data_IF_501040569972
#
_entry.id   IF_501040569972
#
_cell.length_a   1.000
_cell.length_b   1.000
_cell.length_c   1.000
_cell.angle_alpha   90.00
_cell.angle_beta   90.00
_cell.angle_gamma   90.00
#
_symmetry.space_group_name_H-M   'P 1'
#
loop_
_entity.id
_entity.type
_entity.pdbx_description
1 polymer ?
#
# COMPACT_ATOMS: atom_id res chain seq x y z
N UNK A 1 10.33 10.20 -12.56
CA UNK A 1 11.90 9.42 -11.48
C UNK A 1 11.87 7.87 -11.94
N UNK A 2 13.10 7.44 -11.85
CA UNK A 2 13.22 5.90 -11.86
C UNK A 2 13.18 5.27 -10.27
N UNK A 3 13.34 3.95 -10.36
CA UNK A 3 13.37 2.95 -8.61
C UNK A 3 14.22 3.45 -8.26
N UNK A 4 15.80 3.42 -9.31
CA UNK A 4 17.29 3.30 -8.42
C UNK A 4 17.25 5.14 -7.74
N UNK A 5 16.86 6.10 -8.64
CA UNK A 5 16.71 7.66 -7.64
C UNK A 5 15.77 7.53 -6.64
N UNK A 6 14.49 6.73 -6.27
CA UNK A 6 14.21 7.27 -5.44
C UNK A 6 14.63 5.68 -4.13
N UNK A 7 15.35 4.76 -4.75
CA UNK A 7 15.85 4.15 -3.45
C UNK A 7 16.88 5.12 -3.39
N UNK A 8 17.62 6.10 -3.30
CA UNK A 8 18.68 6.92 -3.32
C UNK A 8 17.97 7.80 -2.49
N UNK A 9 16.68 8.51 -2.52
CA UNK A 9 16.18 9.45 -1.76
C UNK A 9 15.54 8.83 -0.30
N UNK A 10 15.00 7.35 -0.36
CA UNK A 10 14.82 6.67 0.82
C UNK A 10 16.01 6.49 1.29
N UNK A 11 17.16 6.05 1.10
CA UNK A 11 18.70 5.82 1.87
C UNK A 11 18.85 7.14 2.63
N UNK A 12 19.10 8.63 1.58
CA UNK A 12 19.27 9.23 2.64
C UNK A 12 17.99 10.02 3.53
N UNK A 13 17.00 9.48 3.65
CA UNK A 13 15.84 9.76 4.32
C UNK A 13 16.03 9.34 5.46
N UNK A 14 15.88 7.73 5.48
CA UNK A 14 16.37 6.85 6.53
C UNK A 14 17.66 7.43 7.54
N UNK A 15 18.70 7.47 6.69
CA UNK A 15 19.99 7.79 7.52
C UNK A 15 19.76 9.46 7.82
N UNK A 16 19.64 10.76 7.19
CA UNK A 16 18.86 12.07 8.05
C UNK A 16 17.67 11.57 9.18
N UNK A 17 16.79 10.67 8.79
CA UNK A 17 15.44 9.91 9.79
C UNK A 17 14.73 11.32 9.93
N UNK A 18 14.62 11.47 8.57
CA UNK A 18 13.08 12.39 8.34
C UNK A 18 12.47 11.19 7.25
N UNK A 19 11.17 10.64 8.66
CA UNK A 19 10.68 9.34 7.73
C UNK A 19 9.50 10.06 6.95
N UNK A 20 8.85 11.15 6.82
CA UNK A 20 8.03 11.40 6.53
C UNK A 20 8.36 11.84 4.97
N UNK A 21 9.51 12.75 4.81
CA UNK A 21 9.92 12.94 3.81
C UNK A 21 10.11 11.75 2.73
N UNK A 22 10.40 11.06 2.88
CA UNK A 22 10.55 9.36 2.89
C UNK A 22 8.91 8.62 2.09
N UNK A 23 8.26 8.80 3.03
CA UNK A 23 6.84 8.86 2.67
C UNK A 23 6.43 8.98 1.84
N UNK A 24 6.39 10.28 1.55
CA UNK A 24 5.97 11.50 0.83
C UNK A 24 6.60 10.95 -1.11
N UNK A 25 8.14 11.03 -1.23
CA UNK A 25 8.51 10.71 -2.01
C UNK A 25 8.21 8.91 -2.27
N UNK A 26 7.77 8.17 -1.52
CA UNK A 26 7.46 7.03 -2.29
C UNK A 26 6.02 7.29 -2.74
N UNK A 27 5.61 7.72 -1.76
CA UNK A 27 3.46 8.24 -2.52
C UNK A 27 3.91 9.32 -3.63
N UNK A 28 4.85 9.58 -3.78
CA UNK A 28 4.59 10.49 -5.05
C UNK A 28 4.94 9.55 -6.53
N UNK A 29 6.53 8.77 -6.15
CA UNK A 29 7.43 8.70 -7.32
C UNK A 29 6.96 6.87 -7.55
N UNK A 30 6.62 6.36 -6.35
CA UNK A 30 6.98 4.49 -6.35
C UNK A 30 5.41 4.54 -7.48
N UNK A 31 5.99 3.38 -8.51
CA UNK A 31 4.79 2.45 -8.98
C UNK A 31 3.63 1.79 -8.24
N UNK A 32 2.95 1.89 -8.91
CA UNK A 32 1.46 1.87 -8.33
C UNK A 32 0.92 0.51 -7.59
N UNK A 33 1.80 -0.75 -8.25
CA UNK A 33 1.80 -1.97 -7.27
C UNK A 33 3.00 -1.99 -6.28
N UNK A 34 4.33 -1.62 -6.60
CA UNK A 34 5.07 -1.70 -5.66
C UNK A 34 4.53 -0.24 -4.32
N UNK A 35 3.87 0.55 -4.79
CA UNK A 35 3.05 1.33 -3.21
C UNK A 35 2.14 0.44 -2.82
N UNK A 36 1.29 0.01 -3.28
CA UNK A 36 0.26 -0.81 -2.66
C UNK A 36 1.05 -2.17 -2.18
N UNK A 37 1.73 -2.97 -2.73
CA UNK A 37 2.84 -3.67 -1.48
C UNK A 37 3.10 -3.43 -0.75
N UNK A 38 4.18 -2.04 -1.05
CA UNK A 38 4.36 -1.74 0.29
C UNK A 38 3.51 -1.09 1.91
N UNK A 39 2.33 -0.52 1.59
CA UNK A 39 1.25 -0.83 2.12
C UNK A 39 0.80 -2.15 3.04
N UNK A 40 0.58 -3.28 2.13
CA UNK A 40 0.41 -4.51 2.66
C UNK A 40 1.61 -4.81 3.91
N UNK A 41 2.92 -4.59 3.55
CA UNK A 41 3.99 -5.23 3.96
C UNK A 41 3.99 -4.33 5.54
N UNK A 42 3.79 -3.08 5.48
CA UNK A 42 3.80 -2.15 6.38
C UNK A 42 2.44 -2.43 7.55
N UNK A 43 1.11 -2.77 6.77
CA UNK A 43 0.50 -3.48 7.86
C UNK A 43 0.61 -5.05 8.27
N UNK A 44 1.26 -5.56 7.69
CA UNK A 44 1.94 -7.28 8.47
C UNK A 44 3.20 -6.81 9.44
N UNK A 45 3.97 -5.64 8.88
CA UNK A 45 5.05 -5.34 9.75
C UNK A 45 4.63 -5.32 11.17
N UNK A 46 3.28 -4.03 11.41
CA UNK A 46 2.91 -3.53 12.75
C UNK A 46 1.65 -4.09 13.27
N UNK A 47 0.90 -4.89 12.94
CA UNK A 47 -0.12 -5.90 13.28
C UNK A 47 0.42 -7.38 13.30
N UNK A 48 1.47 -7.60 14.05
CA UNK A 48 2.08 -8.71 14.24
C UNK A 48 1.56 -10.01 15.55
N UNK A 49 1.31 -10.67 15.30
CA UNK A 49 2.07 -11.66 14.79
C UNK A 49 0.85 -11.65 13.27
N UNK A 50 -0.50 -11.62 13.65
CA UNK A 50 -1.58 -11.29 12.70
C UNK A 50 -2.61 -9.95 12.63
N UNK A 51 -2.69 -10.03 11.53
CA UNK A 51 -3.71 -8.77 11.02
C UNK A 51 -4.87 -9.22 12.29
N UNK A 52 -5.87 -8.12 12.71
CA UNK A 52 -6.64 -8.50 12.84
C UNK A 52 -7.92 -8.86 11.49
N UNK A 53 -9.10 -9.03 11.90
CA UNK A 53 -9.34 -10.27 10.83
C UNK A 53 -10.20 -9.84 9.87
N UNK A 54 -10.83 -8.37 10.27
CA UNK A 54 -11.86 -7.80 9.00
C UNK A 54 -10.42 -6.94 8.43
N UNK A 55 -9.18 -6.74 9.04
CA UNK A 55 -8.33 -5.56 8.22
C UNK A 55 -7.42 -7.10 7.12
N UNK A 56 -7.66 -8.34 7.96
CA UNK A 56 -6.76 -9.39 6.89
C UNK A 56 -7.42 -9.73 5.85
N UNK A 57 -8.53 -10.23 5.83
CA UNK A 57 -9.81 -9.85 4.52
C UNK A 57 -9.34 -8.88 3.39
N UNK A 58 -9.02 -7.25 3.77
CA UNK A 58 -9.15 -6.15 3.08
C UNK A 58 -7.79 -6.06 2.40
N UNK A 59 -6.48 -6.69 3.23
CA UNK A 59 -5.22 -6.65 2.91
C UNK A 59 -4.83 -8.01 2.10
N UNK A 60 -6.25 -9.17 2.06
CA UNK A 60 -5.77 -10.24 1.20
C UNK A 60 -6.28 -10.24 -0.08
N UNK A 61 -7.30 -8.78 -0.66
CA UNK A 61 -7.54 -8.38 -1.59
C UNK A 61 -6.68 -7.48 -2.12
N UNK A 62 -5.81 -6.06 -1.60
CA UNK A 62 -4.85 -5.30 -1.79
C UNK A 62 -3.48 -6.31 -2.70
N UNK A 63 -3.21 -7.56 -1.67
CA UNK A 63 -2.12 -8.27 -2.48
C UNK A 63 -2.08 -9.18 -3.32
N UNK A 64 -4.22 -9.43 -3.42
CA UNK A 64 -4.20 -10.60 -4.60
C UNK A 64 -4.09 -9.52 -5.66
N UNK A 65 -4.48 -7.75 -5.95
CA UNK A 65 -4.66 -7.27 -7.15
C UNK A 65 -2.71 -6.69 -7.38
N UNK A 66 -1.87 -6.91 -6.24
CA UNK A 66 -0.52 -6.30 -6.76
C UNK A 66 -0.30 -7.41 -7.46
N UNK A 67 -0.24 -8.63 -7.50
CA UNK A 67 0.17 -10.01 -8.16
C UNK A 67 -0.53 -10.12 -9.64
N UNK A 68 -1.91 -9.41 -9.86
CA UNK A 68 -2.86 -9.81 -11.20
C UNK A 68 -3.79 -8.63 -10.67
N UNK A 69 -3.40 -7.35 -11.06
CA UNK A 69 -3.87 -6.17 -11.40
C UNK A 69 -5.31 -6.65 -12.33
N UNK A 70 -6.15 -6.13 -12.21
CA UNK A 70 -7.39 -6.12 -12.80
C UNK A 70 -8.51 -5.34 -12.06
N UNK A 71 -9.31 -4.89 -13.02
CA UNK A 71 -10.76 -4.21 -12.70
C UNK A 71 -11.48 -4.78 -11.81
N UNK A 72 -11.50 -6.28 -11.98
CA UNK A 72 -12.55 -7.15 -11.39
C UNK A 72 -12.25 -6.61 -9.46
N UNK A 73 -10.79 -7.23 -9.62
CA UNK A 73 -9.92 -6.65 -8.24
C UNK A 73 -10.16 -5.20 -7.59
N UNK A 74 -10.22 -4.41 -8.57
CA UNK A 74 -10.68 -3.07 -8.32
C UNK A 74 -12.25 -2.56 -7.64
N UNK A 75 -12.99 -3.08 -8.24
CA UNK A 75 -14.33 -3.47 -8.02
C UNK A 75 -14.61 -4.33 -6.83
N UNK A 76 -14.02 -5.33 -6.81
CA UNK A 76 -14.33 -5.89 -5.05
C UNK A 76 -13.42 -4.90 -3.77
N UNK A 77 -12.30 -4.21 -4.30
CA UNK A 77 -11.92 -3.11 -3.35
C UNK A 77 -13.00 -2.38 -3.27
N UNK A 78 -13.40 -1.79 -3.98
CA UNK A 78 -14.39 -0.80 -3.54
C UNK A 78 -15.88 -0.89 -3.40
N UNK A 79 -15.92 -2.13 -3.23
CA UNK A 79 -17.41 -2.91 -2.61
C UNK A 79 -16.95 -3.08 -1.17
N UNK A 80 -15.97 -3.66 -1.21
CA UNK A 80 -15.34 -3.78 0.94
C UNK A 80 -14.76 -2.54 1.22
N UNK A 81 -14.76 -1.58 1.07
CA UNK A 81 -14.60 -0.26 1.22
C UNK A 81 -15.39 0.08 1.53
N UNK A 82 -16.56 0.09 1.11
CA UNK A 82 -17.84 0.50 1.46
C UNK A 82 -18.41 0.03 2.95
N UNK A 83 -17.72 -1.44 3.03
CA UNK A 83 -18.58 -2.26 4.12
C UNK A 83 -18.33 -1.19 5.01
N UNK A 84 -18.81 -1.25 6.37
CA UNK A 84 -19.24 -0.43 7.91
C UNK A 84 -18.26 -1.16 8.47
N UNK A 85 -17.39 -2.37 8.33
CA UNK A 85 -17.05 -3.51 9.07
C UNK A 85 -15.46 -3.21 8.93
N UNK A 86 -15.15 -2.52 7.70
CA UNK A 86 -13.64 -2.34 7.13
C UNK A 86 -13.21 -1.58 8.07
N UNK A 87 -11.84 -1.48 8.57
CA UNK A 87 -11.28 -0.67 9.68
C UNK A 87 -10.73 -0.02 8.74
N UNK A 88 -8.58 0.87 9.30
CA UNK A 88 -8.08 1.48 8.06
C UNK A 88 -7.62 0.74 7.14
N UNK A 89 -8.09 -0.18 6.88
CA UNK A 89 -7.33 -0.64 5.78
C UNK A 89 -8.05 -0.31 4.06
N UNK A 90 -9.20 0.38 4.79
CA UNK A 90 -10.58 1.20 3.56
C UNK A 90 -9.73 1.91 2.78
N UNK A 91 -8.38 2.72 3.35
CA UNK A 91 -7.67 3.51 2.38
C UNK A 91 -6.60 2.72 1.64
N UNK A 92 -6.31 1.80 2.30
CA UNK A 92 -5.49 0.64 1.35
C UNK A 92 -6.50 0.33 -0.13
N UNK A 93 -7.67 -0.06 0.48
CA UNK A 93 -8.41 -0.52 -0.33
C UNK A 93 -8.63 0.28 -1.40
N UNK A 94 -8.93 1.80 -0.81
CA UNK A 94 -8.97 2.58 -1.58
C UNK A 94 -7.72 3.17 -2.76
N UNK A 95 -7.00 3.18 -2.76
CA UNK A 95 -5.61 2.96 -3.16
C UNK A 95 -5.96 2.07 -4.70
N UNK A 96 -6.46 0.42 -4.27
CA UNK A 96 -6.69 0.09 -5.33
C UNK A 96 -7.10 0.32 -6.01
N UNK A 97 -8.62 0.71 -5.60
CA UNK A 97 -9.85 1.03 -6.40
C UNK A 97 -9.44 2.31 -7.42
N UNK A 98 -8.48 3.28 -7.09
CA UNK A 98 -8.26 4.73 -7.71
C UNK A 98 -6.70 4.14 -8.47
N UNK A 99 -6.53 2.65 -7.95
CA UNK A 99 -5.36 2.57 -8.95
C UNK A 99 -4.66 3.12 -10.75
N UNK A 100 -5.88 3.27 -11.40
CA UNK A 100 -6.46 3.17 -12.79
C UNK A 100 -7.50 2.37 -13.27
N UNK A 101 -7.15 2.02 -14.45
CA UNK A 101 -8.57 0.94 -15.17
C UNK A 101 -9.50 2.11 -15.43
N UNK A 102 -10.60 1.00 -15.90
CA UNK A 102 -11.69 1.44 -16.40
C UNK A 102 -13.12 1.03 -15.17
N UNK A 103 -13.23 1.30 -14.45
CA UNK A 103 -14.35 1.04 -13.12
C UNK A 103 -15.54 1.21 -13.73
N UNK A 104 -15.95 2.24 -14.58
CA UNK A 104 -17.34 3.16 -14.91
C UNK A 104 -17.53 3.28 -16.12
N UNK A 105 -18.37 2.84 -16.47
CA UNK A 105 -19.21 2.80 -18.03
C UNK A 105 -20.16 4.61 -18.21
N UNK A 106 -19.54 5.05 -18.78
CA UNK A 106 -20.82 6.44 -19.22
C UNK A 106 -22.04 6.39 -19.67
N UNK A 107 -22.95 6.72 -20.05
CA UNK A 107 -24.58 6.71 -20.34
C UNK A 107 -24.68 5.83 -21.62
N UNK A 108 -23.52 6.12 -22.79
CA UNK A 108 -23.53 5.31 -23.70
C UNK A 108 -22.61 3.76 -23.69
N UNK A 109 -22.25 3.54 -22.52
CA UNK A 109 -21.72 2.07 -21.98
C UNK A 109 -20.18 1.98 -22.10
N UNK A 110 -19.52 3.34 -22.73
CA UNK A 110 -18.05 3.45 -22.85
C UNK A 110 -17.60 3.35 -21.84
N UNK A 111 -16.32 2.20 -21.86
CA UNK A 111 -15.52 2.61 -20.49
C UNK A 111 -14.86 4.01 -20.45
N UNK A 112 -14.98 4.57 -19.26
CA UNK A 112 -14.23 5.77 -18.45
C UNK A 112 -13.06 5.33 -17.75
N UNK A 113 -11.73 6.11 -18.07
CA UNK A 113 -10.41 6.15 -17.73
C UNK A 113 -10.87 6.62 -15.79
N UNK A 114 -10.21 5.56 -15.19
CA UNK A 114 -10.44 6.03 -13.62
C UNK A 114 -8.84 6.72 -13.00
N UNK A 115 -9.38 7.98 -13.18
CA UNK A 115 -7.69 8.55 -12.27
C UNK A 115 -6.69 7.67 -11.24
N UNK A 116 -5.55 7.32 -11.75
CA UNK A 116 -4.72 7.39 -10.25
C UNK A 116 -4.39 7.92 -9.37
N UNK A 117 -5.12 7.71 -8.23
CA UNK A 117 -4.34 8.50 -7.37
C UNK A 117 -4.45 7.85 -6.04
N UNK A 118 -3.67 6.57 -6.11
CA UNK A 118 -3.01 5.21 -5.23
C UNK A 118 -2.57 6.23 -4.20
N UNK A 119 -1.29 6.96 -4.33
CA UNK A 119 -0.42 7.62 -3.26
C UNK A 119 -1.20 8.17 -2.36
N UNK A 120 -2.23 8.87 -2.96
CA UNK A 120 -2.91 10.15 -1.36
C UNK A 120 -3.26 9.38 -0.47
N UNK A 121 -3.59 7.86 -1.58
CA UNK A 121 -4.90 6.63 -0.19
C UNK A 121 -3.72 5.98 0.44
N UNK A 122 -2.38 5.67 0.04
CA UNK A 122 -1.56 5.16 0.78
C UNK A 122 -0.91 6.13 1.80
N UNK A 123 -0.60 6.74 1.22
CA UNK A 123 -0.36 8.06 2.36
C UNK A 123 -1.11 7.96 3.67
N UNK A 124 -2.34 7.77 3.26
CA UNK A 124 -3.48 8.49 4.25
C UNK A 124 -3.03 6.76 5.53
N UNK A 125 -3.38 5.78 4.53
CA UNK A 125 -2.89 4.45 5.20
C UNK A 125 -2.32 4.43 6.53
N UNK A 126 -0.51 4.47 5.76
CA UNK A 126 0.74 4.71 5.97
C UNK A 126 0.57 5.61 7.65
N UNK A 127 0.03 6.77 7.55
CA UNK A 127 -0.05 7.60 8.41
C UNK A 127 -1.26 7.30 9.64
N UNK A 128 -2.07 6.67 9.29
CA UNK A 128 -2.89 6.28 10.40
C UNK A 128 -2.44 4.74 10.73
N UNK A 129 -1.86 4.03 10.21
CA UNK A 129 -1.02 2.77 10.63
C UNK A 129 -0.14 3.00 11.76
N UNK A 130 0.87 3.74 11.26
CA UNK A 130 1.73 4.44 12.19
C UNK A 130 0.68 5.01 13.74
N UNK A 131 0.11 5.92 13.23
CA UNK A 131 -0.76 6.32 14.72
C UNK A 131 -0.95 5.02 15.85
N UNK A 132 -1.48 4.31 15.24
CA UNK A 132 -1.53 2.56 15.80
C UNK A 132 -0.59 2.46 16.60
N UNK A 133 0.29 2.42 16.12
CA UNK A 133 1.55 2.83 17.67
C UNK A 133 1.95 3.61 18.22
N UNK A 134 2.26 2.65 19.87
CA UNK A 134 2.59 3.73 20.81
C UNK A 134 3.48 5.29 20.31
N UNK A 135 2.83 6.07 20.93
CA UNK A 135 3.84 7.43 20.32
C UNK A 135 5.56 7.13 20.70
N UNK A 136 6.18 6.34 22.42
CA UNK A 136 6.98 6.37 22.15
C UNK A 136 8.06 5.59 20.77
N UNK A 137 7.28 4.72 20.48
CA UNK A 137 8.06 3.43 19.58
C UNK A 137 7.77 4.01 17.84
N UNK A 138 6.69 5.05 17.42
CA UNK A 138 6.21 5.58 16.21
C UNK A 138 7.41 5.98 15.35
N UNK A 139 8.69 7.02 15.90
CA UNK A 139 10.26 7.06 15.20
C UNK A 139 10.58 5.59 14.88
N UNK A 140 10.65 4.91 15.76
CA UNK A 140 11.42 3.09 15.44
C UNK A 140 10.44 3.00 14.03
N UNK A 141 9.22 2.35 14.46
CA UNK A 141 8.16 2.18 13.47
C UNK A 141 8.02 2.77 12.22
N UNK A 142 8.10 4.20 12.07
CA UNK A 142 8.07 5.14 10.42
C UNK A 142 9.66 4.51 10.12
N UNK A 143 10.99 4.42 10.77
CA UNK A 143 12.34 4.06 10.52
C UNK A 143 11.89 2.32 9.62
N UNK A 144 11.15 1.80 10.31
CA UNK A 144 11.01 0.53 9.69
C UNK A 144 10.32 0.33 8.43
N UNK A 145 9.53 1.10 8.32
CA UNK A 145 8.27 0.76 7.26
C UNK A 145 8.78 1.73 6.22
N UNK A 146 9.66 2.37 6.40
CA UNK A 146 11.05 3.06 5.37
C UNK A 146 11.90 2.13 4.45
N UNK A 147 11.65 1.51 5.87
CA UNK A 147 12.91 0.04 4.78
C UNK A 147 12.25 -0.86 4.20
N UNK A 148 11.12 -0.81 4.67
CA UNK A 148 10.17 -1.66 4.27
C UNK A 148 9.24 -1.14 2.66
N UNK A 149 9.90 0.25 2.51
CA UNK A 149 9.51 1.07 1.05
C UNK A 149 10.47 0.15 0.49
N UNK A 150 11.90 0.67 0.64
CA UNK A 150 13.18 0.38 -0.11
C UNK A 150 13.18 -1.18 -0.64
N UNK A 151 12.51 -1.92 0.33
CA UNK A 151 12.56 -3.75 -0.29
C UNK A 151 11.33 -3.83 -1.08
N UNK A 152 10.27 -2.77 -1.06
CA UNK A 152 9.25 -3.30 -2.03
C UNK A 152 9.46 -2.28 -3.84
N UNK A 153 10.48 -1.54 -3.95
CA UNK A 153 11.29 -1.24 -4.27
C UNK A 153 12.69 -1.60 -5.19
N UNK A 154 13.05 -2.41 -4.50
CA UNK A 154 14.61 -2.85 -4.94
C UNK A 154 14.41 -4.46 -5.05
N UNK A 155 13.56 -5.27 -4.32
CA UNK A 155 13.00 -6.38 -5.00
C UNK A 155 12.55 -6.92 -6.38
N UNK A 156 12.21 -8.04 -6.59
CA UNK A 156 11.64 -8.30 -7.93
C UNK A 156 9.95 -8.68 -7.11
N UNK A 157 9.15 -7.84 -7.48
CA UNK A 157 7.59 -8.40 -7.57
C UNK A 157 7.43 -10.12 -7.13
N UNK A 158 6.74 -10.62 -6.25
CA UNK A 158 6.41 -11.78 -5.70
C UNK A 158 5.88 -12.27 -7.08
N UNK A 159 5.74 -13.12 -7.79
CA UNK A 159 5.42 -13.75 -9.25
C UNK A 159 4.23 -14.67 -8.81
N UNK A 160 3.84 -15.07 -7.17
CA UNK A 160 2.97 -16.45 -6.80
C UNK A 160 1.93 -15.28 -6.46
N UNK A 161 0.85 -15.37 -6.13
CA UNK A 161 -0.27 -15.02 -4.93
C UNK A 161 0.12 -16.17 -3.68
N UNK A 162 0.80 -15.19 -2.72
CA UNK A 162 1.50 -16.20 -1.31
C UNK A 162 0.03 -16.75 -0.49
N UNK A 163 0.43 -18.41 -0.80
CA UNK A 163 -0.67 -18.71 0.38
C UNK A 163 -0.75 -18.08 1.58
N UNK A 164 0.14 -17.91 2.15
CA UNK A 164 -0.01 -16.60 3.40
C UNK A 164 1.50 -15.66 2.85
N UNK A 165 0.96 -14.18 2.90
CA UNK A 165 2.00 -13.45 2.65
C UNK A 165 2.74 -13.10 4.12
N UNK A 166 3.56 -13.88 4.80
CA UNK A 166 4.28 -13.56 5.85
C UNK A 166 4.95 -12.90 5.14
N UNK A 167 5.56 -11.29 5.89
CA UNK A 167 7.01 -10.91 5.44
C UNK A 167 7.89 -11.91 6.32
N UNK A 168 8.51 -12.58 5.61
CA UNK A 168 10.04 -12.99 6.45
C UNK A 168 11.23 -11.34 6.39
N UNK A 169 10.45 -10.71 7.79
CA UNK A 169 11.33 -9.87 8.39
C UNK A 169 12.87 -10.35 8.61
N UNK A 170 13.85 -10.56 8.07
CA UNK A 170 15.22 -10.91 8.63
C UNK A 170 15.53 -9.63 9.09
#
# INVERSE_FOLDING_TARGET
MNLDQLDKILVAQIEARTPNNGIDAMCQHAPTNRLIWWGCLSAWSIWRPTPPPVEDAALAIAARWVFQPSDDLRRAAALQAKSDTVGMCKWLLQAVQFSGGQLKTDEAGIAVPTPNVSGPYTKGFIHNLLATSPPVERATASQNLLQLARQAITRPMPTAEPTQPKPQLV
#
